data_IF_016043638329
#
_entry.id   IF_016043638329
#
_cell.length_a   1.000
_cell.length_b   1.000
_cell.length_c   1.000
_cell.angle_alpha   90.00
_cell.angle_beta   90.00
_cell.angle_gamma   90.00
#
_symmetry.space_group_name_H-M   'P 1'
#
loop_
_entity.id
_entity.type
_entity.pdbx_description
1 polymer ?
#
# COMPACT_ATOMS: atom_id res chain seq x y z
N UNK A 1 -3.81 44.15 79.98
CA UNK A 1 -4.56 43.76 79.59
C UNK A 1 -4.38 44.07 77.82
N UNK A 2 -3.90 42.71 77.23
CA UNK A 2 -3.77 42.74 75.57
C UNK A 2 -4.18 41.95 75.24
N UNK A 3 -5.26 42.21 74.43
CA UNK A 3 -5.99 41.52 73.24
C UNK A 3 -5.21 41.06 72.24
N UNK A 4 -5.41 40.18 72.25
CA UNK A 4 -4.00 39.03 70.83
C UNK A 4 -5.37 38.84 70.19
N UNK A 5 -5.67 39.42 68.76
CA UNK A 5 -6.35 39.05 67.64
C UNK A 5 -5.81 38.01 66.61
N UNK A 6 -6.24 36.65 66.54
CA UNK A 6 -5.48 35.86 65.53
C UNK A 6 -6.49 35.80 64.18
N UNK A 7 -5.56 35.97 63.46
CA UNK A 7 -5.70 35.99 61.91
C UNK A 7 -5.36 34.76 61.20
N UNK A 8 -6.90 34.29 60.72
CA UNK A 8 -7.12 33.04 60.90
C UNK A 8 -6.89 32.99 58.94
N UNK A 9 -5.54 32.61 58.35
CA UNK A 9 -5.29 32.32 56.86
C UNK A 9 -5.63 31.03 56.53
N UNK A 10 -6.35 31.18 55.27
CA UNK A 10 -7.24 30.73 54.43
C UNK A 10 -6.26 30.11 53.17
N UNK A 11 -5.81 28.99 53.25
CA UNK A 11 -5.04 28.27 52.04
C UNK A 11 -6.11 27.71 51.38
N UNK A 12 -5.98 28.86 50.15
CA UNK A 12 -6.84 28.18 48.66
C UNK A 12 -6.11 27.45 48.40
N UNK A 13 -5.90 25.82 47.98
CA UNK A 13 -5.44 24.89 47.45
C UNK A 13 -5.74 24.81 45.89
N UNK A 14 -5.91 25.28 45.28
CA UNK A 14 -5.92 25.17 43.62
C UNK A 14 -5.17 23.68 42.88
N UNK A 15 -6.26 22.77 42.95
CA UNK A 15 -5.94 21.71 42.50
C UNK A 15 -6.16 21.89 40.67
N UNK A 16 -4.89 22.74 39.86
CA UNK A 16 -4.52 22.54 39.02
C UNK A 16 -4.60 21.09 38.63
N UNK A 17 -6.02 20.39 37.61
CA UNK A 17 -5.80 18.91 37.10
C UNK A 17 -5.02 18.78 35.77
N UNK A 18 -3.70 18.68 35.75
CA UNK A 18 -2.95 18.18 34.24
C UNK A 18 -3.53 16.93 34.05
N UNK A 19 -4.33 17.59 32.48
CA UNK A 19 -4.90 16.24 31.71
C UNK A 19 -3.84 16.32 31.15
N UNK A 20 -2.81 15.62 31.23
CA UNK A 20 -1.92 14.54 30.83
C UNK A 20 -2.43 13.78 29.29
N UNK A 21 -2.74 14.69 28.37
CA UNK A 21 -3.50 13.96 26.75
C UNK A 21 -2.37 13.28 26.46
N UNK A 22 -2.57 11.54 26.92
CA UNK A 22 -1.80 10.47 26.36
C UNK A 22 -1.41 10.70 25.08
N UNK A 23 -0.48 10.94 24.94
CA UNK A 23 0.12 11.25 23.15
C UNK A 23 -0.22 9.57 22.32
N UNK A 24 -1.10 9.77 21.43
CA UNK A 24 -1.66 9.13 21.02
C UNK A 24 -0.20 8.39 20.18
N UNK A 25 0.26 6.79 20.63
CA UNK A 25 1.68 6.57 19.64
C UNK A 25 1.06 6.93 18.19
N UNK A 26 1.86 7.66 17.65
CA UNK A 26 2.46 7.47 16.10
C UNK A 26 2.02 6.40 15.79
N UNK A 27 1.03 6.39 14.67
CA UNK A 27 0.70 5.36 13.65
C UNK A 27 2.18 4.38 13.42
N UNK A 28 2.57 3.30 13.89
CA UNK A 28 3.62 2.76 13.14
C UNK A 28 3.97 3.07 11.44
N UNK A 29 4.93 3.42 11.16
CA UNK A 29 5.35 3.34 9.76
C UNK A 29 5.07 1.78 9.37
N UNK A 30 5.36 1.52 7.86
CA UNK A 30 5.46 0.32 7.34
C UNK A 30 6.44 -0.69 8.31
N UNK A 31 6.08 -2.37 8.10
CA UNK A 31 6.87 -3.00 9.09
C UNK A 31 8.52 -3.02 9.22
N UNK A 32 8.70 -2.30 7.52
CA UNK A 32 10.19 -2.38 7.15
C UNK A 32 10.23 -1.20 6.50
N UNK A 33 11.53 -0.21 6.10
CA UNK A 33 11.58 0.87 5.57
C UNK A 33 11.80 0.42 4.38
N UNK A 34 12.10 -0.37 4.12
CA UNK A 34 12.68 -1.02 2.35
C UNK A 34 11.57 -1.05 1.28
N UNK A 35 11.58 -0.61 0.40
CA UNK A 35 10.50 -0.83 -1.08
C UNK A 35 9.42 -1.89 -0.48
N UNK A 36 8.21 -2.13 -0.74
CA UNK A 36 6.94 -3.06 -0.72
C UNK A 36 7.24 -3.23 -2.38
N UNK A 37 6.56 -4.68 -2.37
CA UNK A 37 5.74 -4.93 -3.92
C UNK A 37 4.47 -5.56 -3.59
N UNK A 38 3.54 -5.75 -4.21
CA UNK A 38 1.93 -5.90 -4.64
C UNK A 38 2.17 -7.03 -5.62
N UNK A 39 2.06 -8.59 -5.14
CA UNK A 39 1.79 -9.19 -5.49
C UNK A 39 0.49 -9.72 -6.11
N UNK A 40 -0.72 -9.24 -6.94
CA UNK A 40 -1.94 -9.24 -7.18
C UNK A 40 -2.30 -10.28 -7.66
N UNK A 41 -3.23 -11.22 -7.27
CA UNK A 41 -3.49 -12.51 -7.61
C UNK A 41 -3.03 -13.70 -7.81
N UNK A 42 -1.50 -13.60 -6.95
CA UNK A 42 -0.88 -14.52 -6.92
C UNK A 42 -1.23 -15.63 -5.59
N UNK A 43 -1.04 -16.69 -6.51
CA UNK A 43 -1.33 -17.93 -5.13
C UNK A 43 -0.17 -17.59 -4.43
N UNK A 44 -1.01 -18.46 -3.08
CA UNK A 44 0.13 -18.23 -1.72
C UNK A 44 1.77 -19.23 -1.70
N UNK A 45 1.39 -20.07 -2.48
CA UNK A 45 2.47 -20.95 -2.23
C UNK A 45 3.34 -20.18 -3.42
N UNK A 46 2.95 -19.96 -4.97
CA UNK A 46 4.31 -18.77 -5.69
C UNK A 46 4.30 -18.01 -4.91
N UNK A 47 4.06 -17.00 -3.58
CA UNK A 47 4.33 -15.90 -3.03
C UNK A 47 5.41 -16.33 -2.24
N UNK A 48 5.17 -17.11 -1.29
CA UNK A 48 5.77 -18.24 -0.60
C UNK A 48 7.36 -18.05 -1.18
N UNK A 49 7.87 -18.99 -2.86
CA UNK A 49 8.72 -19.19 -3.54
C UNK A 49 9.25 -17.47 -3.83
N UNK A 50 8.66 -16.99 -4.24
CA UNK A 50 8.80 -15.70 -4.31
C UNK A 50 9.68 -14.89 -3.50
N UNK A 51 9.05 -14.56 -1.84
CA UNK A 51 9.48 -14.44 -0.98
C UNK A 51 11.10 -14.87 -0.58
N UNK A 52 11.23 -15.70 -0.84
CA UNK A 52 12.89 -17.00 -0.59
C UNK A 52 13.72 -16.67 -1.42
N UNK A 53 12.66 -16.87 -2.89
CA UNK A 53 14.14 -17.04 -4.01
C UNK A 53 14.36 -15.53 -4.81
N UNK A 54 13.68 -14.67 -4.96
CA UNK A 54 13.69 -12.97 -5.21
C UNK A 54 13.38 -12.08 -4.41
N UNK A 55 12.37 -11.68 -3.43
CA UNK A 55 11.89 -10.64 -2.72
C UNK A 55 13.00 -10.29 -1.89
N UNK A 56 13.55 -11.50 -1.00
CA UNK A 56 14.68 -11.45 0.50
C UNK A 56 15.96 -10.95 -0.65
N UNK A 57 16.41 -12.19 -1.15
CA UNK A 57 17.19 -11.82 -2.01
C UNK A 57 17.79 -10.22 -2.57
N UNK A 58 16.90 -9.57 -3.20
CA UNK A 58 16.56 -8.59 -3.82
C UNK A 58 16.78 -7.30 -3.08
N UNK A 59 16.33 -7.25 -1.71
CA UNK A 59 16.18 -6.67 -0.48
C UNK A 59 15.15 -5.75 -0.46
N UNK A 60 13.38 -5.75 -0.93
CA UNK A 60 12.28 -5.88 -0.67
C UNK A 60 12.06 -6.11 0.91
N UNK A 61 11.61 -5.17 1.51
CA UNK A 61 10.83 -5.26 2.74
C UNK A 61 9.53 -5.86 3.47
N UNK A 62 8.55 -5.99 2.14
CA UNK A 62 7.40 -5.97 2.48
C UNK A 62 7.00 -7.04 1.41
N UNK A 63 5.74 -7.80 1.63
CA UNK A 63 4.96 -7.96 0.43
C UNK A 63 3.51 -7.39 0.66
N UNK A 64 2.63 -7.17 0.16
CA UNK A 64 1.31 -7.25 -0.11
C UNK A 64 0.39 -7.90 -0.62
N UNK A 65 -0.59 -8.92 -0.19
CA UNK A 65 -0.87 -10.31 -0.87
C UNK A 65 -2.87 -9.58 -1.04
N UNK A 66 -3.21 -10.33 -2.31
CA UNK A 66 -4.63 -10.26 -2.63
C UNK A 66 -5.31 -10.69 -0.88
N UNK A 67 -6.78 -10.82 -1.14
CA UNK A 67 -7.70 -10.14 0.13
C UNK A 67 -7.83 -11.85 -0.08
N UNK A 68 -7.60 -12.37 1.78
CA UNK A 68 -7.12 -13.86 1.98
C UNK A 68 -8.79 -14.61 2.19
N UNK A 69 -9.44 -13.54 2.64
CA UNK A 69 -11.06 -14.15 3.26
C UNK A 69 -12.04 -15.02 2.13
N UNK A 70 -12.30 -15.61 2.57
CA UNK A 70 -13.18 -16.32 1.65
C UNK A 70 -14.17 -15.49 0.72
N UNK A 71 -14.56 -15.61 -0.32
CA UNK A 71 -15.09 -14.97 -1.39
C UNK A 71 -16.42 -15.40 -2.09
N UNK A 72 -17.46 -14.60 -2.80
CA UNK A 72 -18.52 -15.40 -3.44
C UNK A 72 -17.48 -15.99 -4.83
N UNK A 73 -18.35 -17.43 -5.48
CA UNK A 73 -18.13 -17.88 -6.63
C UNK A 73 -18.69 -17.14 -7.72
N UNK A 74 -18.41 -16.34 -8.99
CA UNK A 74 -18.72 -15.61 -9.48
C UNK A 74 -18.76 -15.82 -11.16
N UNK A 75 -17.50 -16.53 -11.09
CA UNK A 75 -17.00 -16.81 -12.51
C UNK A 75 -15.33 -16.53 -12.29
N UNK A 76 -14.50 -16.28 -13.13
CA UNK A 76 -13.28 -16.01 -13.68
C UNK A 76 -12.94 -14.48 -13.13
N UNK A 77 -13.63 -13.57 -12.75
CA UNK A 77 -13.14 -12.50 -12.84
C UNK A 77 -12.44 -11.86 -11.33
N UNK A 78 -11.54 -10.85 -11.33
CA UNK A 78 -10.44 -10.26 -10.41
C UNK A 78 -11.31 -10.49 -9.07
N UNK A 79 -11.91 -9.16 -9.52
CA UNK A 79 -12.88 -8.35 -8.38
C UNK A 79 -13.63 -9.34 -7.08
N UNK A 80 -13.94 -10.76 -8.03
CA UNK A 80 -14.08 -11.94 -7.07
C UNK A 80 -13.81 -11.60 -5.40
N UNK A 81 -12.69 -11.97 -6.27
CA UNK A 81 -11.71 -11.52 -4.75
C UNK A 81 -12.27 -10.74 -3.37
N UNK A 82 -13.14 -9.34 -3.80
CA UNK A 82 -13.85 -8.63 -3.14
C UNK A 82 -14.62 -8.18 -3.19
N UNK A 83 -15.33 -9.89 -2.88
CA UNK A 83 -16.78 -10.19 -2.95
C UNK A 83 -16.98 -10.99 -1.57
N UNK A 84 -16.52 -10.48 -0.37
CA UNK A 84 -16.55 -11.50 0.60
C UNK A 84 -17.48 -12.29 1.21
N UNK A 85 -17.41 -13.25 1.63
CA UNK A 85 -18.85 -14.34 2.34
C UNK A 85 -18.70 -14.54 3.23
N UNK A 86 -17.56 -15.05 4.06
CA UNK A 86 -16.78 -15.20 5.22
C UNK A 86 -15.81 -14.56 5.65
N UNK A 87 -15.09 -14.09 6.85
CA UNK A 87 -13.80 -14.26 7.34
C UNK A 87 -12.95 -15.43 7.37
N UNK A 88 -12.94 -16.35 6.66
CA UNK A 88 -12.51 -17.90 6.52
C UNK A 88 -11.46 -17.56 5.83
N UNK A 89 -10.11 -18.31 5.62
CA UNK A 89 -8.74 -17.53 4.85
C UNK A 89 -8.76 -18.80 4.26
N UNK A 90 -9.28 -18.89 3.10
CA UNK A 90 -9.52 -19.51 1.94
C UNK A 90 -10.37 -19.24 1.20
N UNK A 91 -9.51 -18.83 -0.20
CA UNK A 91 -9.76 -18.71 -1.69
C UNK A 91 -9.39 -19.06 -2.46
N UNK A 92 -9.60 -18.75 -3.42
CA UNK A 92 -9.06 -19.17 -4.89
C UNK A 92 -7.78 -19.11 -4.91
N UNK A 93 -6.85 -18.31 -3.81
CA UNK A 93 -5.24 -18.32 -4.22
C UNK A 93 -4.73 -19.20 -3.41
N UNK A 94 -5.21 -20.12 -2.74
CA UNK A 94 -5.00 -21.02 -1.48
C UNK A 94 -5.79 -21.06 0.01
N UNK A 95 -5.43 -22.19 0.14
CA UNK A 95 -5.80 -22.72 1.69
C UNK A 95 -5.60 -21.79 2.65
N UNK A 96 -5.90 -21.65 4.07
CA UNK A 96 -5.45 -20.93 5.27
C UNK A 96 -3.80 -21.76 5.70
N UNK A 97 -3.96 -22.96 4.85
CA UNK A 97 -2.45 -23.69 5.83
C UNK A 97 -1.20 -22.96 4.71
N UNK A 98 -2.08 -22.35 3.15
CA UNK A 98 -0.86 -22.34 2.74
C UNK A 98 -0.73 -21.02 2.77
N UNK A 99 -1.57 -19.97 3.16
CA UNK A 99 -1.53 -18.62 3.84
C UNK A 99 -0.69 -18.73 4.88
N UNK A 100 -0.34 -19.51 6.04
CA UNK A 100 0.35 -19.68 6.98
C UNK A 100 1.60 -20.07 6.70
N UNK A 101 1.77 -20.47 5.85
CA UNK A 101 2.92 -21.31 4.97
C UNK A 101 3.67 -19.89 4.68
N UNK A 102 3.04 -19.65 3.62
CA UNK A 102 3.39 -18.08 3.11
C UNK A 102 4.38 -16.89 4.08
N UNK A 103 3.64 -16.61 4.65
CA UNK A 103 3.34 -15.95 5.86
C UNK A 103 5.30 -16.12 6.55
N UNK A 104 5.06 -17.50 6.48
CA UNK A 104 6.26 -17.83 7.22
C UNK A 104 7.60 -17.93 6.56
N UNK A 105 7.46 -18.32 5.41
CA UNK A 105 8.51 -18.50 4.33
C UNK A 105 8.86 -16.83 4.28
N UNK A 106 7.84 -15.93 4.02
CA UNK A 106 8.55 -14.24 3.80
C UNK A 106 8.75 -13.73 4.88
N UNK A 107 8.49 -14.21 6.21
CA UNK A 107 9.41 -13.65 7.55
C UNK A 107 10.83 -14.50 7.44
N UNK A 108 10.74 -15.42 7.08
CA UNK A 108 12.20 -16.28 7.10
C UNK A 108 12.97 -15.73 5.90
N UNK A 109 12.67 -15.19 5.40
CA UNK A 109 13.58 -14.44 3.83
C UNK A 109 13.58 -13.07 4.56
N UNK A 110 13.15 -12.19 5.42
CA UNK A 110 13.63 -11.29 5.81
C UNK A 110 12.12 -10.03 5.14
N UNK A 111 10.72 -10.87 4.69
CA UNK A 111 9.89 -9.87 3.87
C UNK A 111 8.83 -9.74 4.88
N UNK A 112 8.67 -8.90 5.28
CA UNK A 112 7.26 -8.63 6.27
C UNK A 112 6.22 -9.05 5.21
N UNK A 113 4.38 -9.24 5.40
CA UNK A 113 3.83 -9.72 5.00
C UNK A 113 2.61 -8.82 5.33
N UNK A 114 1.81 -8.00 4.41
CA UNK A 114 1.01 -6.78 4.48
C UNK A 114 -0.86 -7.67 3.35
N UNK A 115 -1.45 -7.71 4.42
CA UNK A 115 -2.74 -8.29 3.94
C UNK A 115 -3.48 -7.23 3.27
N UNK A 116 -4.37 -7.64 2.09
CA UNK A 116 -5.53 -6.86 1.89
C UNK A 116 -6.35 -6.72 2.34
N UNK A 117 -7.15 -6.12 2.97
CA UNK A 117 -8.25 -6.58 4.29
C UNK A 117 -9.47 -5.63 3.54
N UNK A 118 -10.29 -7.09 3.02
CA UNK A 118 -11.85 -6.36 2.96
C UNK A 118 -12.89 -5.72 3.78
N UNK A 119 -13.25 -4.85 4.34
CA UNK A 119 -13.89 -4.66 5.95
C UNK A 119 -15.37 -3.88 5.62
N UNK A 120 -15.29 -2.83 4.69
CA UNK A 120 -16.37 -2.42 4.38
C UNK A 120 -17.75 -2.83 3.98
N UNK A 121 -17.51 -4.19 3.49
CA UNK A 121 -18.50 -4.55 2.78
C UNK A 121 -18.66 -5.88 2.47
N UNK A 122 -20.07 -6.60 2.60
CA UNK A 122 -20.06 -8.22 2.00
C UNK A 122 -20.32 -8.25 0.61
N UNK A 123 -20.29 -9.54 -0.46
CA UNK A 123 -20.61 -9.70 -1.37
C UNK A 123 -22.08 -8.94 -1.61
N UNK A 124 -21.91 -8.62 -3.25
CA UNK A 124 -22.90 -7.64 -3.92
C UNK A 124 -24.01 -8.84 -4.49
N UNK A 125 -23.59 -10.22 -4.48
CA UNK A 125 -24.48 -11.30 -4.61
C UNK A 125 -25.76 -11.34 -4.19
N UNK A 126 -26.81 -11.68 -4.68
CA UNK A 126 -28.16 -11.79 -3.96
C UNK A 126 -28.08 -13.46 -3.19
N UNK A 127 -27.56 -14.39 -3.25
CA UNK A 127 -26.85 -15.77 -2.73
C UNK A 127 -26.04 -16.77 -3.36
N UNK A 128 -25.84 -17.80 -2.83
CA UNK A 128 -24.86 -18.71 -3.29
C UNK A 128 -24.06 -19.62 -2.33
N UNK A 129 -22.57 -19.49 -3.03
CA UNK A 129 -21.78 -20.74 -2.13
C UNK A 129 -20.64 -20.14 -2.18
N UNK A 130 -20.43 -20.34 -0.77
CA UNK A 130 -18.63 -19.38 -1.07
C UNK A 130 -17.65 -20.12 -1.45
N UNK A 131 -16.30 -19.81 -1.68
CA UNK A 131 -15.10 -20.23 -2.11
C UNK A 131 -15.23 -21.75 -1.20
N UNK A 132 -14.80 -21.78 -0.07
CA UNK A 132 -15.00 -22.77 1.32
C UNK A 132 -15.69 -22.92 1.69
N UNK A 133 -17.51 -23.31 0.39
CA UNK A 133 -18.78 -23.82 0.73
C UNK A 133 -19.49 -23.22 1.69
N UNK A 134 -18.66 -22.49 2.05
CA UNK A 134 -20.52 -21.16 2.87
C UNK A 134 -21.41 -20.41 2.40
N UNK A 135 -22.56 -21.20 2.46
CA UNK A 135 -23.70 -20.40 2.07
C UNK A 135 -24.26 -19.17 2.85
N UNK A 136 -24.57 -18.43 2.10
CA UNK A 136 -24.64 -16.81 2.15
C UNK A 136 -26.07 -16.99 0.99
N UNK A 137 -26.72 -15.41 1.62
CA UNK A 137 -27.84 -14.82 0.98
C UNK A 137 -27.97 -13.33 1.09
N UNK A 138 -28.27 -12.13 0.34
CA UNK A 138 -28.06 -11.07 0.66
C UNK A 138 -28.40 -10.65 2.00
N UNK A 139 -27.28 -9.99 2.85
CA UNK A 139 -27.49 -9.58 4.25
C UNK A 139 -27.83 -10.45 5.18
N UNK A 140 -26.90 -11.89 4.75
CA UNK A 140 -26.43 -13.15 5.45
C UNK A 140 -25.40 -13.63 5.44
N UNK A 141 -24.67 -13.49 6.38
CA UNK A 141 -23.84 -14.12 5.98
C UNK A 141 -22.91 -14.67 7.24
N UNK A 142 -22.66 -16.29 7.18
CA UNK A 142 -22.37 -17.30 8.13
C UNK A 142 -20.35 -17.00 8.75
N UNK A 143 -20.43 -16.82 10.36
CA UNK A 143 -19.11 -16.56 11.11
C UNK A 143 -18.69 -17.28 12.09
N UNK A 144 -17.77 -17.05 12.41
CA UNK A 144 -17.50 -17.86 13.81
C UNK A 144 -18.33 -17.59 15.08
N UNK A 145 -18.62 -15.87 15.58
CA UNK A 145 -19.47 -15.55 16.61
C UNK A 145 -20.92 -15.28 15.87
N UNK A 146 -21.60 -16.09 15.03
CA UNK A 146 -22.78 -15.92 14.60
C UNK A 146 -22.91 -14.98 12.90
N UNK A 147 -21.92 -14.30 12.24
CA UNK A 147 -21.97 -13.57 11.10
C UNK A 147 -22.85 -12.87 11.48
N UNK A 148 -23.15 -11.72 9.90
CA UNK A 148 -23.94 -10.91 9.30
C UNK A 148 -25.44 -11.43 9.28
N UNK A 149 -26.06 -10.50 10.03
CA UNK A 149 -27.48 -10.61 9.32
C UNK A 149 -27.92 -9.14 9.18
N UNK A 150 -29.62 -8.96 9.08
CA UNK A 150 -29.49 -7.90 8.17
C UNK A 150 -29.28 -5.92 8.72
N UNK A 151 -29.38 -6.64 10.28
CA UNK A 151 -29.30 -5.46 11.46
C UNK A 151 -27.77 -4.78 11.09
N UNK A 152 -26.85 -5.66 10.51
CA UNK A 152 -25.38 -5.83 10.38
C UNK A 152 -24.79 -4.81 9.70
N UNK A 153 -25.96 -4.26 8.75
CA UNK A 153 -26.35 -3.37 7.42
C UNK A 153 -26.46 -1.94 7.36
N UNK A 154 -26.25 -1.01 6.81
CA UNK A 154 -26.44 0.26 7.03
C UNK A 154 -27.65 0.35 6.42
N UNK A 155 -28.63 0.86 6.78
CA UNK A 155 -30.36 1.71 5.96
C UNK A 155 -30.49 2.01 4.88
N UNK A 156 -29.09 2.73 4.32
CA UNK A 156 -29.22 2.98 2.62
C UNK A 156 -28.83 1.99 2.04
N UNK A 157 -30.06 1.14 1.58
CA UNK A 157 -30.05 -0.01 0.51
C UNK A 157 -29.85 0.07 -0.90
N UNK A 158 -29.31 1.50 -1.81
CA UNK A 158 -29.30 1.90 -3.05
C UNK A 158 -28.03 2.40 -3.14
N UNK A 159 -27.16 2.14 -3.96
CA UNK A 159 -25.68 2.75 -4.62
C UNK A 159 -25.63 4.60 -4.39
N UNK A 160 -24.22 4.59 -3.85
CA UNK A 160 -23.98 5.37 -3.75
C UNK A 160 -23.90 6.53 -5.20
N UNK A 161 -24.69 7.75 -5.45
CA UNK A 161 -25.41 8.68 -6.26
C UNK A 161 -24.52 9.58 -6.50
N UNK A 162 -23.73 9.59 -5.43
CA UNK A 162 -22.86 11.06 -5.36
C UNK A 162 -21.89 11.42 -4.68
N UNK A 163 -20.25 11.27 -4.83
CA UNK A 163 -19.44 11.35 -3.96
C UNK A 163 -18.81 12.91 -3.29
N UNK A 164 -19.57 13.79 -3.80
CA UNK A 164 -20.14 14.97 -3.07
C UNK A 164 -21.17 14.84 -1.74
N UNK A 165 -21.46 13.84 -1.55
CA UNK A 165 -22.26 13.41 -0.44
C UNK A 165 -21.58 12.73 1.07
N UNK A 166 -21.41 13.15 1.83
CA UNK A 166 -20.47 12.39 2.85
C UNK A 166 -20.90 10.50 3.11
N UNK A 167 -22.50 11.11 3.33
CA UNK A 167 -23.48 10.13 3.93
C UNK A 167 -23.36 8.90 2.76
N UNK A 168 -24.07 9.80 1.54
CA UNK A 168 -23.94 8.18 0.78
C UNK A 168 -22.53 7.48 0.49
N UNK A 169 -21.59 8.12 0.61
CA UNK A 169 -19.90 7.58 -0.12
C UNK A 169 -19.77 6.06 1.25
N UNK A 170 -20.06 7.15 2.93
CA UNK A 170 -20.21 6.24 3.98
C UNK A 170 -20.65 5.61 4.72
N UNK A 171 -22.27 5.28 3.95
CA UNK A 171 -23.47 4.76 4.31
C UNK A 171 -24.40 4.38 2.86
N UNK A 172 -23.67 3.90 2.09
CA UNK A 172 -24.88 3.68 0.73
C UNK A 172 -23.80 2.74 0.66
N UNK A 173 -24.60 1.40 -1.02
CA UNK A 173 -23.70 0.62 -1.47
C UNK A 173 -22.87 1.15 -2.48
N UNK A 174 -21.40 0.59 -2.60
CA UNK A 174 -20.29 0.53 -3.69
C UNK A 174 -20.85 -0.59 -5.02
N UNK A 175 -21.27 0.48 -5.77
CA UNK A 175 -21.48 -0.68 -6.82
C UNK A 175 -21.99 -1.95 -6.89
N UNK A 176 -23.69 -1.76 -5.36
CA UNK A 176 -24.40 -2.92 -4.90
C UNK A 176 -23.86 -4.06 -4.20
N UNK A 177 -22.58 -3.50 -3.69
CA UNK A 177 -21.68 -4.40 -2.31
C UNK A 177 -22.62 -4.36 -1.01
N UNK A 178 -22.86 -5.30 -0.32
CA UNK A 178 -24.02 -4.95 0.99
C UNK A 178 -22.82 -4.33 2.10
N UNK A 179 -23.43 -2.81 2.48
CA UNK A 179 -22.49 -1.99 3.09
C UNK A 179 -22.23 -2.61 4.92
N UNK A 180 -21.70 -2.49 5.51
CA UNK A 180 -21.57 -3.26 6.82
C UNK A 180 -21.46 -1.82 7.80
N UNK A 181 -22.65 -1.90 8.41
CA UNK A 181 -22.57 -1.01 9.47
C UNK A 181 -21.97 -0.78 10.74
N UNK A 182 -20.53 -0.23 10.46
CA UNK A 182 -19.38 -0.25 11.33
C UNK A 182 -19.15 0.71 12.28
N UNK A 183 -20.77 1.64 12.16
CA UNK A 183 -21.02 2.13 13.56
C UNK A 183 -21.22 0.92 14.79
N UNK A 184 -21.45 -0.10 14.51
CA UNK A 184 -22.35 -1.19 15.13
C UNK A 184 -20.98 -1.50 16.23
N UNK A 185 -20.78 -1.67 17.26
CA UNK A 185 -20.05 -2.47 17.93
C UNK A 185 -20.05 -4.04 17.58
N UNK A 186 -20.82 -4.87 17.22
CA UNK A 186 -20.86 -6.04 16.80
C UNK A 186 -20.36 -6.23 15.94
N UNK A 187 -20.38 -5.17 14.74
CA UNK A 187 -19.49 -5.58 13.46
C UNK A 187 -17.85 -4.75 13.81
N UNK A 188 -17.75 -3.82 14.25
CA UNK A 188 -16.23 -3.80 14.34
C UNK A 188 -15.67 -4.53 15.36
N UNK A 189 -16.28 -5.89 15.78
CA UNK A 189 -15.36 -6.72 16.56
C UNK A 189 -15.23 -7.59 16.06
N UNK A 190 -16.59 -8.47 14.84
CA UNK A 190 -16.42 -9.70 14.31
C UNK A 190 -14.93 -9.03 13.02
N UNK A 191 -14.84 -7.32 12.69
CA UNK A 191 -13.76 -7.42 11.72
C UNK A 191 -12.76 -7.18 12.58
N UNK A 192 -12.18 -6.52 13.89
CA UNK A 192 -11.08 -7.17 14.69
C UNK A 192 -10.55 -8.21 14.94
N UNK A 193 -11.73 -9.35 15.09
CA UNK A 193 -11.78 -10.77 15.10
C UNK A 193 -10.76 -11.17 13.99
N UNK A 194 -11.39 -11.12 12.86
CA UNK A 194 -10.86 -11.45 11.48
C UNK A 194 -9.13 -10.83 11.31
N UNK A 195 -9.22 -9.24 11.54
CA UNK A 195 -7.46 -8.70 11.52
C UNK A 195 -6.93 -9.37 13.10
N UNK A 196 -6.90 -10.18 13.59
CA UNK A 196 -6.75 -10.08 14.93
C UNK A 196 -6.14 -12.08 14.19
N UNK A 197 -7.07 -12.62 13.91
CA UNK A 197 -6.69 -14.01 13.12
C UNK A 197 -5.82 -14.48 12.29
N UNK A 198 -5.51 -12.83 11.31
CA UNK A 198 -4.49 -12.75 10.44
C UNK A 198 -3.35 -12.48 10.66
N UNK A 199 -3.43 -11.75 12.06
CA UNK A 199 -1.96 -11.55 12.83
C UNK A 199 -1.69 -12.13 13.59
N UNK A 200 -2.71 -13.69 14.09
CA UNK A 200 -1.88 -14.88 14.70
C UNK A 200 -1.44 -15.73 13.67
N UNK A 201 -1.28 -15.33 11.88
CA UNK A 201 -0.41 -16.30 11.40
C UNK A 201 0.78 -15.33 11.05
N UNK A 202 0.86 -14.34 11.43
CA UNK A 202 1.90 -13.93 11.24
C UNK A 202 2.15 -12.10 10.51
N UNK A 203 1.03 -11.51 9.86
CA UNK A 203 0.68 -10.73 9.09
C UNK A 203 1.22 -9.46 9.95
N UNK A 204 1.72 -8.59 9.69
CA UNK A 204 2.20 -7.47 10.03
C UNK A 204 1.67 -6.12 9.69
N UNK A 205 1.03 -6.32 8.56
CA UNK A 205 0.18 -4.83 8.75
C UNK A 205 -0.96 -5.10 7.44
N UNK A 206 -1.72 -4.07 6.99
CA UNK A 206 -3.24 -4.49 6.57
C UNK A 206 -3.31 -2.74 5.44
N UNK A 207 -3.63 -3.54 4.15
CA UNK A 207 -4.19 -2.76 3.16
C UNK A 207 -5.37 -2.45 3.29
N UNK A 208 -6.33 -1.25 4.23
CA UNK A 208 -7.75 -1.23 4.40
C UNK A 208 -8.31 -0.87 2.95
N UNK A 209 -9.13 -1.93 2.32
CA UNK A 209 -9.75 -1.90 1.34
C UNK A 209 -10.71 -0.67 1.08
N UNK A 210 -11.19 -0.12 0.22
CA UNK A 210 -12.24 1.09 -0.01
C UNK A 210 -12.49 1.58 1.15
N UNK A 211 -11.71 2.22 2.42
CA UNK A 211 -11.27 3.13 3.74
C UNK A 211 -12.07 4.31 3.04
N UNK A 212 -12.24 5.12 2.15
CA UNK A 212 -13.12 6.01 2.16
C UNK A 212 -14.64 5.50 2.62
N UNK A 213 -15.28 4.54 2.44
CA UNK A 213 -16.09 4.18 2.38
C UNK A 213 -16.45 3.57 3.68
N UNK A 214 -15.82 3.81 4.52
CA UNK A 214 -16.09 3.56 6.44
C UNK A 214 -15.45 4.68 6.81
N UNK A 215 -16.52 4.94 8.07
CA UNK A 215 -16.10 6.19 8.56
C UNK A 215 -14.48 6.28 9.42
N UNK A 216 -14.25 7.61 9.23
CA UNK A 216 -12.96 7.12 10.00
C UNK A 216 -12.68 7.24 11.11
N UNK A 217 -13.56 7.35 12.04
CA UNK A 217 -13.46 6.96 13.43
C UNK A 217 -13.82 5.26 13.86
N UNK A 218 -14.91 4.84 13.05
CA UNK A 218 -15.13 3.62 12.88
C UNK A 218 -14.25 2.50 12.75
N UNK A 219 -13.14 2.95 11.77
CA UNK A 219 -11.49 2.16 11.18
C UNK A 219 -10.57 2.66 12.50
N UNK A 220 -11.01 3.96 13.39
CA UNK A 220 -10.02 4.17 14.83
C UNK A 220 -10.73 2.81 16.00
N UNK A 221 -11.47 3.01 15.63
CA UNK A 221 -11.85 1.96 16.89
C UNK A 221 -12.07 0.20 16.70
N UNK A 222 -11.80 -0.56 15.44
CA UNK A 222 -11.70 -1.39 15.07
C UNK A 222 -10.16 -1.83 15.50
N UNK A 223 -9.54 -0.90 14.44
CA UNK A 223 -8.14 -1.06 14.54
C UNK A 223 -7.49 -1.07 15.86
N UNK A 224 -8.26 0.11 17.00
CA UNK A 224 -8.17 0.21 18.20
C UNK A 224 -8.17 -1.00 18.74
N UNK A 225 -8.92 -1.68 19.06
CA UNK A 225 -9.34 -3.08 19.21
C UNK A 225 -7.94 -4.09 18.72
N UNK A 226 -7.70 -4.09 17.88
CA UNK A 226 -6.28 -4.52 17.28
C UNK A 226 -5.45 -4.42 17.68
N UNK A 227 -4.89 -3.31 18.12
CA UNK A 227 -3.81 -2.55 18.79
C UNK A 227 -3.92 -2.50 20.49
N UNK A 228 -4.91 -2.67 20.92
CA UNK A 228 -4.99 -3.60 22.36
C UNK A 228 -4.23 -4.65 22.96
N UNK A 229 -4.48 -5.44 22.08
CA UNK A 229 -3.52 -6.87 21.96
C UNK A 229 -1.81 -6.72 21.76
N UNK A 230 -1.34 -7.35 22.77
CA UNK A 230 0.29 -7.59 22.71
C UNK A 230 0.66 -8.14 20.64
N UNK A 231 -0.51 -9.24 20.41
CA UNK A 231 0.19 -9.55 19.08
C UNK A 231 -0.31 -8.23 18.11
N UNK A 232 -1.25 -7.43 18.06
CA UNK A 232 -1.97 -6.74 17.32
C UNK A 232 -1.20 -4.86 17.39
N UNK A 233 -0.60 -4.95 18.69
CA UNK A 233 0.25 -3.53 18.70
C UNK A 233 0.71 -2.44 17.89
N UNK A 234 1.44 -3.47 16.87
CA UNK A 234 2.50 -2.70 16.03
C UNK A 234 2.19 -3.04 14.92
N UNK A 235 0.94 -3.48 14.88
CA UNK A 235 -0.06 -3.29 13.09
C UNK A 235 0.16 -2.20 12.08
N UNK A 236 0.78 -2.45 11.22
CA UNK A 236 0.56 -1.40 10.43
C UNK A 236 -0.09 -1.38 10.02
N UNK A 237 -0.94 -0.30 8.94
CA UNK A 237 -2.02 -0.08 8.43
C UNK A 237 -1.79 1.28 7.26
N UNK A 238 -2.12 0.51 5.99
CA UNK A 238 -2.37 1.58 4.79
C UNK A 238 -3.85 1.58 4.64
N UNK A 239 -4.57 2.82 4.37
CA UNK A 239 -5.76 3.00 3.64
C UNK A 239 -6.02 3.46 2.42
N UNK A 240 -6.93 2.68 2.03
CA UNK A 240 -7.52 2.85 0.68
C UNK A 240 -8.04 4.19 0.53
N UNK A 241 -7.98 5.76 0.26
CA UNK A 241 -8.74 6.73 0.22
C UNK A 241 -8.42 7.21 -0.84
N UNK A 242 -9.18 7.45 -1.73
CA UNK A 242 -9.06 7.02 -3.49
C UNK A 242 -9.82 9.03 -3.31
N UNK A 243 -8.79 9.87 -3.31
CA UNK A 243 -9.45 11.07 -3.07
C UNK A 243 -9.40 11.90 -4.09
N UNK A 244 -10.59 12.82 -4.62
CA UNK A 244 -10.52 13.54 -5.84
C UNK A 244 -11.10 15.41 -5.38
N UNK A 245 -10.34 16.46 -6.39
CA UNK A 245 -10.33 17.25 -5.91
C UNK A 245 -11.88 17.58 -5.77
N UNK A 246 -11.98 18.51 -4.21
CA UNK A 246 -13.73 18.88 -4.08
C UNK A 246 -14.58 17.73 -3.80
N UNK A 247 -14.16 16.58 -3.33
CA UNK A 247 -14.56 15.67 -2.55
C UNK A 247 -14.85 16.20 -1.12
N UNK A 248 -15.80 15.65 -0.47
CA UNK A 248 -15.47 16.45 0.69
C UNK A 248 -14.73 15.27 2.29
N UNK A 249 -14.48 13.69 1.24
CA UNK A 249 -13.95 12.40 2.10
C UNK A 249 -12.35 12.96 1.83
N UNK A 250 -11.23 12.89 2.58
CA UNK A 250 -10.04 13.09 2.00
C UNK A 250 -9.12 11.75 2.70
N UNK A 251 -7.79 11.45 1.91
CA UNK A 251 -6.89 10.71 2.80
C UNK A 251 -6.82 11.18 3.45
N UNK A 252 -6.30 12.55 4.09
CA UNK A 252 -6.02 12.95 5.31
C UNK A 252 -6.58 12.78 6.47
N UNK A 253 -7.71 12.08 6.39
CA UNK A 253 -8.79 12.15 7.06
C UNK A 253 -8.92 11.00 8.27
N UNK A 254 -7.69 9.83 7.79
CA UNK A 254 -7.58 8.32 8.04
C UNK A 254 -6.22 8.29 8.35
N UNK A 255 -5.57 9.55 8.66
CA UNK A 255 -4.00 9.73 9.26
C UNK A 255 -4.01 9.74 10.71
N UNK A 256 -5.17 9.15 11.67
CA UNK A 256 -5.38 8.74 12.77
C UNK A 256 -5.06 7.39 13.28
N UNK A 257 -5.42 6.87 12.21
CA UNK A 257 -5.42 4.97 12.21
C UNK A 257 -4.17 4.36 11.23
N UNK A 258 -3.89 5.56 10.44
CA UNK A 258 -2.97 4.97 9.84
C UNK A 258 -2.54 5.59 8.94
N UNK A 259 -1.48 5.10 7.64
CA UNK A 259 -1.09 5.75 5.82
C UNK A 259 -2.57 5.70 5.38
N UNK A 260 -1.99 6.48 4.25
CA UNK A 260 -3.06 5.88 3.40
C UNK A 260 -2.35 5.94 1.74
N UNK A 261 -2.86 5.27 0.77
CA UNK A 261 -2.14 5.42 -0.61
C UNK A 261 -2.36 6.46 -1.23
N UNK A 262 -1.28 7.40 -1.39
CA UNK A 262 -1.09 9.02 -2.00
C UNK A 262 -1.49 8.41 -3.66
N UNK A 263 -2.86 8.21 -4.28
CA UNK A 263 -3.19 8.08 -5.39
C UNK A 263 -2.71 9.63 -6.03
N UNK A 264 -2.97 10.81 -5.67
CA UNK A 264 -2.55 12.39 -6.23
C UNK A 264 -1.13 12.07 -7.44
N UNK A 265 -0.31 11.17 -6.21
CA UNK A 265 1.17 11.56 -6.32
C UNK A 265 1.79 10.64 -7.89
N UNK A 266 0.53 9.40 -7.81
CA UNK A 266 0.84 8.42 -8.98
C UNK A 266 0.07 9.17 -10.17
N UNK A 267 -0.83 9.92 -9.86
CA UNK A 267 -1.85 10.58 -11.11
C UNK A 267 -0.68 11.61 -11.61
N UNK A 268 0.00 12.52 -10.58
CA UNK A 268 0.59 13.67 -11.19
C UNK A 268 1.87 13.21 -11.95
N UNK A 269 2.86 11.69 -11.55
CA UNK A 269 3.85 11.55 -11.97
C UNK A 269 3.69 10.80 -13.57
N UNK A 270 2.57 10.10 -13.66
CA UNK A 270 2.44 9.84 -14.88
C UNK A 270 1.64 11.59 -16.22
N UNK A 271 1.23 12.01 -15.82
CA UNK A 271 1.05 13.53 -16.30
C UNK A 271 2.85 14.04 -16.82
N UNK A 272 3.50 13.93 -15.95
CA UNK A 272 4.85 14.78 -15.91
C UNK A 272 6.03 13.82 -16.76
N UNK A 273 5.44 12.31 -16.87
CA UNK A 273 6.35 11.39 -17.85
C UNK A 273 5.85 11.65 -18.87
N UNK A 274 4.57 11.48 -19.33
CA UNK A 274 3.99 11.32 -20.47
C UNK A 274 4.07 12.93 -21.45
N UNK A 275 3.90 14.14 -20.34
CA UNK A 275 3.98 15.60 -21.37
C UNK A 275 5.47 15.73 -21.41
N UNK A 276 6.18 14.58 -20.74
CA UNK A 276 8.09 15.32 -21.53
C UNK A 276 8.73 16.43 -20.02
N UNK A 277 7.71 16.28 -19.16
CA UNK A 277 7.68 17.45 -18.19
C UNK A 277 8.16 16.83 -16.61
N UNK A 278 9.12 16.15 -16.98
CA UNK A 278 10.18 16.04 -15.50
C UNK A 278 11.20 16.88 -14.53
N UNK A 279 11.10 18.11 -15.44
CA UNK A 279 11.49 19.13 -14.28
C UNK A 279 11.01 19.38 -13.21
N UNK A 280 9.25 19.90 -13.55
CA UNK A 280 8.19 19.91 -12.20
C UNK A 280 8.50 19.29 -11.40
N UNK A 281 8.60 17.75 -11.20
CA UNK A 281 9.00 16.90 -9.89
C UNK A 281 10.04 17.32 -9.01
N UNK A 282 10.97 18.28 -9.42
CA UNK A 282 11.93 18.83 -8.55
C UNK A 282 11.50 18.98 -6.74
N UNK A 283 10.39 19.97 -6.91
CA UNK A 283 9.60 19.83 -5.29
C UNK A 283 8.17 19.44 -5.34
N UNK A 284 7.94 17.88 -5.73
CA UNK A 284 6.94 17.13 -5.48
C UNK A 284 6.83 17.00 -3.81
N UNK A 285 7.85 16.94 -3.17
CA UNK A 285 7.87 16.08 -2.02
C UNK A 285 7.31 17.30 -1.16
N UNK A 286 7.21 18.31 -1.51
CA UNK A 286 6.66 19.66 -0.43
C UNK A 286 5.52 20.11 -0.95
N UNK A 287 5.02 19.65 -2.08
CA UNK A 287 3.19 20.28 -2.38
C UNK A 287 2.49 19.53 -1.47
N UNK A 288 2.04 20.61 -1.44
CA UNK A 288 0.38 20.86 -0.07
C UNK A 288 -0.48 19.84 -0.58
N UNK A 289 -0.60 19.89 -1.75
CA UNK A 289 -1.74 18.56 -2.17
C UNK A 289 -1.59 16.85 -1.96
N UNK A 290 -0.52 16.91 -1.55
CA UNK A 290 0.32 15.58 -1.35
C UNK A 290 0.21 15.15 0.26
N UNK A 291 0.44 14.46 1.10
CA UNK A 291 0.16 13.84 2.29
C UNK A 291 1.85 13.91 2.89
N UNK A 292 1.76 14.22 3.97
CA UNK A 292 3.26 13.78 4.94
C UNK A 292 3.92 13.06 4.42
N UNK A 293 5.11 13.14 3.97
CA UNK A 293 5.47 11.83 3.35
C UNK A 293 6.05 10.65 4.01
N UNK A 294 6.08 11.10 5.27
CA UNK A 294 6.10 9.64 6.28
C UNK A 294 4.85 8.83 6.21
N UNK A 295 3.43 9.43 5.28
CA UNK A 295 1.94 8.89 5.81
C UNK A 295 1.74 8.52 4.68
N UNK A 296 2.61 8.39 3.55
CA UNK A 296 2.51 8.48 2.01
C UNK A 296 2.41 6.83 1.31
N UNK A 297 1.98 6.31 0.88
CA UNK A 297 2.20 5.04 0.70
C UNK A 297 2.22 5.18 -1.23
N UNK A 298 3.12 5.43 -1.40
CA UNK A 298 3.37 5.79 -3.08
C UNK A 298 3.58 3.96 -3.67
N UNK A 299 3.11 4.53 -5.50
CA UNK A 299 2.82 3.48 -6.22
C UNK A 299 2.86 3.90 -7.74
N UNK A 300 3.30 3.64 -8.81
CA UNK A 300 2.79 4.15 -10.05
C UNK A 300 2.06 3.23 -10.56
N UNK A 301 1.59 2.37 -10.12
CA UNK A 301 -0.11 1.71 -10.59
C UNK A 301 -0.76 0.95 -9.13
N UNK A 302 -1.51 0.42 -9.60
CA UNK A 302 -2.33 -0.64 -8.61
C UNK A 302 -3.37 -1.14 -9.46
N UNK A 303 -4.01 -2.32 -8.91
CA UNK A 303 -4.31 -3.36 -9.77
C UNK A 303 -6.00 -2.29 -10.32
N UNK A 304 -6.16 -1.79 -9.62
CA UNK A 304 -7.30 -0.84 -10.52
C UNK A 304 -7.70 0.40 -11.51
N UNK A 305 -5.96 1.16 -11.09
CA UNK A 305 -5.68 2.35 -11.93
C UNK A 305 -4.99 1.39 -12.90
N UNK A 306 -4.38 0.19 -13.14
CA UNK A 306 -3.72 -0.34 -14.13
C UNK A 306 -4.71 -0.60 -15.69
N UNK A 307 -6.06 -0.79 -14.64
CA UNK A 307 -7.65 -1.23 -15.69
C UNK A 307 -8.16 0.30 -16.22
N UNK A 308 -8.57 1.12 -15.54
CA UNK A 308 -9.21 2.33 -16.00
C UNK A 308 -8.12 3.28 -16.34
N UNK A 309 -6.91 2.98 -16.01
CA UNK A 309 -6.34 4.21 -17.22
C UNK A 309 -5.53 5.47 -16.21
N UNK A 310 -5.78 5.65 -15.60
CA UNK A 310 -5.66 6.79 -14.41
C UNK A 310 -4.22 6.62 -13.96
N UNK A 311 -3.70 6.10 -14.00
CA UNK A 311 -2.05 6.05 -13.83
C UNK A 311 -1.18 5.57 -15.30
N UNK A 312 -0.14 5.47 -15.28
CA UNK A 312 0.73 4.59 -15.76
C UNK A 312 0.70 3.26 -15.53
N UNK A 313 1.15 1.82 -16.62
CA UNK A 313 0.81 0.89 -15.88
C UNK A 313 1.92 0.15 -16.66
N UNK A 314 2.30 -1.58 -16.63
CA UNK A 314 3.05 -2.19 -17.91
C UNK A 314 2.59 -2.04 -18.93
N UNK A 315 1.50 -1.48 -19.31
CA UNK A 315 1.30 -0.94 -20.80
C UNK A 315 1.45 0.17 -21.57
N UNK A 316 2.54 0.90 -20.35
CA UNK A 316 3.22 1.93 -21.07
C UNK A 316 4.44 1.55 -21.28
N UNK A 317 5.04 0.92 -21.05
CA UNK A 317 6.04 0.52 -21.40
C UNK A 317 7.37 0.80 -20.55
N UNK A 318 7.99 1.67 -21.53
CA UNK A 318 9.11 2.52 -20.96
C UNK A 318 8.89 3.58 -20.20
N UNK A 319 7.52 4.37 -20.34
CA UNK A 319 7.32 5.28 -19.28
C UNK A 319 7.31 4.73 -18.09
N UNK A 320 6.59 3.00 -18.00
CA UNK A 320 6.00 2.71 -16.98
C UNK A 320 7.49 2.31 -16.12
N UNK A 321 8.25 2.26 -16.71
CA UNK A 321 9.75 1.60 -16.47
C UNK A 321 10.23 2.66 -15.68
N UNK A 322 10.35 4.25 -16.10
CA UNK A 322 10.86 5.40 -16.26
C UNK A 322 10.49 5.88 -14.83
N UNK A 323 9.19 5.73 -14.12
CA UNK A 323 8.13 6.50 -13.40
C UNK A 323 8.44 5.28 -11.94
N UNK A 324 8.49 3.81 -12.52
CA UNK A 324 9.30 3.08 -11.07
C UNK A 324 10.63 3.60 -10.66
N UNK A 325 11.42 3.92 -11.49
CA UNK A 325 13.18 4.04 -11.45
C UNK A 325 12.99 5.66 -10.10
N UNK A 326 11.77 6.56 -10.74
CA UNK A 326 11.86 7.86 -10.15
C UNK A 326 11.36 7.10 -8.70
N UNK A 327 10.13 6.61 -8.56
CA UNK A 327 9.54 6.39 -7.37
C UNK A 327 10.62 5.64 -6.63
N UNK A 328 11.43 4.92 -6.83
CA UNK A 328 12.24 3.84 -5.92
C UNK A 328 13.56 5.34 -5.72
N UNK A 329 14.30 5.84 -6.49
CA UNK A 329 15.36 6.95 -6.42
C UNK A 329 15.05 8.03 -5.10
N UNK A 330 13.38 9.02 -5.64
CA UNK A 330 13.26 10.19 -5.17
C UNK A 330 12.90 9.87 -3.86
N UNK A 331 13.09 10.41 -2.77
CA UNK A 331 12.54 10.61 -1.50
C UNK A 331 11.77 10.92 -1.27
N UNK A 332 10.35 10.40 -1.33
CA UNK A 332 8.74 10.73 -0.88
C UNK A 332 8.38 9.52 -0.50
N UNK A 333 7.59 9.34 0.23
CA UNK A 333 6.46 8.18 0.74
C UNK A 333 7.21 7.00 0.89
N UNK A 334 6.64 5.69 1.33
CA UNK A 334 6.71 3.93 1.24
C UNK A 334 6.50 3.49 -0.36
N UNK A 335 7.70 3.66 -0.95
CA UNK A 335 7.12 2.95 -2.21
C UNK A 335 7.31 1.19 -2.97
N UNK A 336 6.15 1.46 -2.84
CA UNK A 336 5.35 -0.36 -3.20
C UNK A 336 5.41 -0.49 -4.96
N UNK A 337 6.21 -1.36 -5.78
CA UNK A 337 5.74 -2.10 -6.63
C UNK A 337 4.49 -2.87 -7.24
N UNK A 338 4.22 -2.74 -8.32
CA UNK A 338 2.54 -3.65 -8.75
C UNK A 338 3.18 -4.75 -9.49
N UNK A 339 2.98 -5.73 -9.18
CA UNK A 339 3.03 -7.15 -10.06
C UNK A 339 1.91 -7.65 -10.32
N UNK A 340 1.02 -7.88 -11.20
CA UNK A 340 -0.01 -8.79 -11.63
C UNK A 340 -0.04 -9.75 -13.02
N UNK A 341 -0.96 -9.34 -13.80
CA UNK A 341 -0.80 -10.40 -14.50
C UNK A 341 -1.12 -9.65 -16.60
N UNK A 342 -0.96 -9.83 -17.06
CA UNK A 342 -1.45 -9.01 -18.02
C UNK A 342 -2.90 -9.75 -18.77
N UNK A 343 -3.36 -8.47 -19.25
CA UNK A 343 -4.86 -8.89 -19.77
C UNK A 343 -5.11 -7.94 -20.71
N UNK A 344 -6.36 -7.81 -21.15
CA UNK A 344 -7.06 -6.92 -22.23
C UNK A 344 -8.37 -7.03 -22.15
N UNK A 345 -9.28 -7.79 -21.10
CA UNK A 345 -10.48 -7.53 -20.48
C UNK A 345 -10.33 -6.74 -19.33
N UNK A 346 -10.73 -5.95 -18.88
CA UNK A 346 -10.87 -5.29 -17.66
C UNK A 346 -11.15 -6.12 -16.78
N UNK A 347 -12.27 -7.21 -17.03
CA UNK A 347 -12.57 -8.02 -15.81
C UNK A 347 -11.82 -9.07 -15.63
N UNK A 348 -11.16 -9.49 -16.33
CA UNK A 348 -10.29 -10.74 -16.61
C UNK A 348 -9.72 -11.25 -15.15
N UNK A 349 -9.79 -12.07 -14.55
CA UNK A 349 -8.90 -12.89 -13.19
C UNK A 349 -7.18 -12.90 -14.09
N UNK A 350 -6.61 -13.41 -13.06
CA UNK A 350 -5.66 -13.98 -13.29
C UNK A 350 -5.57 -15.37 -14.14
N UNK A 351 -5.11 -15.88 -14.77
CA UNK A 351 -4.93 -17.28 -15.46
C UNK A 351 -5.07 -18.44 -14.51
N UNK A 352 -6.23 -19.39 -14.25
CA UNK A 352 -7.15 -20.15 -13.41
C UNK A 352 -7.24 -21.73 -14.42
N UNK A 353 -7.32 -22.39 -13.19
CA UNK A 353 -7.48 -24.25 -13.75
C UNK A 353 -8.88 -24.23 -13.78
N UNK A 354 -9.95 -25.15 -14.66
CA UNK A 354 -10.63 -25.46 -14.93
C UNK A 354 -12.07 -25.21 -13.59
N UNK A 355 -11.34 -25.57 -12.29
CA UNK A 355 -12.05 -25.32 -11.09
C UNK A 355 -12.43 -23.84 -10.49
N UNK A 356 -11.24 -23.28 -11.33
CA UNK A 356 -11.88 -21.46 -10.95
C UNK A 356 -9.93 -20.84 -9.84
N UNK A 357 -9.57 -22.12 -9.49
CA UNK A 357 -7.69 -21.95 -8.48
C UNK A 357 -7.35 -21.36 -9.84
N UNK A 358 -6.78 -19.95 -8.72
CA UNK A 358 -5.64 -19.64 -9.58
C UNK A 358 -4.25 -20.27 -9.90
N UNK A 359 -4.02 -20.29 -10.87
CA UNK A 359 -2.87 -21.38 -10.81
C UNK A 359 -1.20 -20.18 -10.64
N UNK A 360 -0.84 -21.14 -10.12
CA UNK A 360 1.08 -20.57 -9.87
C UNK A 360 1.09 -19.93 -11.00
N UNK A 361 1.99 -18.50 -10.20
CA UNK A 361 2.65 -17.61 -11.22
C UNK A 361 3.65 -17.74 -12.02
N UNK A 362 3.85 -17.51 -12.95
CA UNK A 362 5.27 -18.05 -14.17
C UNK A 362 5.64 -16.56 -14.84
N UNK A 363 6.57 -16.39 -14.35
CA UNK A 363 7.50 -14.98 -14.65
C UNK A 363 8.43 -15.82 -16.14
N UNK A 364 8.00 -14.39 -17.12
CA UNK A 364 8.64 -14.66 -18.42
C UNK A 364 8.03 -15.48 -19.05
N UNK A 365 6.89 -15.97 -19.25
CA UNK A 365 5.92 -16.42 -20.44
C UNK A 365 5.14 -15.43 -20.38
N UNK A 366 4.58 -14.24 -20.10
CA UNK A 366 3.73 -13.41 -20.77
C UNK A 366 2.51 -13.20 -19.91
N UNK A 367 2.19 -14.17 -18.75
CA UNK A 367 0.90 -14.32 -18.38
C UNK A 367 0.60 -13.13 -17.18
N UNK A 368 2.06 -13.30 -16.47
CA UNK A 368 2.15 -12.39 -14.84
C UNK A 368 3.54 -11.50 -15.31
N UNK A 369 3.03 -10.29 -15.58
CA UNK A 369 4.08 -9.34 -15.30
C UNK A 369 5.23 -8.38 -14.80
N UNK A 370 5.34 -9.71 -13.71
CA UNK A 370 6.76 -9.63 -12.92
C UNK A 370 7.51 -8.64 -12.72
N UNK A 371 7.03 -7.14 -12.74
CA UNK A 371 7.72 -5.70 -12.74
C UNK A 371 8.52 -5.92 -11.77
N UNK A 372 8.44 -6.45 -10.79
CA UNK A 372 9.30 -6.36 -9.44
C UNK A 372 10.60 -6.83 -9.81
N UNK A 373 10.71 -8.17 -10.76
CA UNK A 373 11.89 -8.34 -11.30
C UNK A 373 12.39 -7.89 -12.51
N UNK A 374 12.24 -7.03 -13.00
CA UNK A 374 13.05 -6.09 -13.95
C UNK A 374 14.05 -5.53 -13.44
N UNK A 375 14.94 -5.94 -14.14
CA UNK A 375 16.10 -5.43 -13.95
C UNK A 375 16.66 -3.85 -13.36
N UNK A 376 15.89 -2.77 -14.08
CA UNK A 376 15.64 -1.75 -13.40
C UNK A 376 14.54 -1.26 -12.41
N UNK A 377 14.00 -2.27 -12.05
CA UNK A 377 13.29 -2.67 -11.05
C UNK A 377 13.77 -2.76 -9.71
N UNK A 378 14.30 -3.97 -9.74
CA UNK A 378 14.58 -5.02 -9.09
C UNK A 378 15.98 -4.13 -8.28
N UNK A 379 16.63 -3.46 -9.42
CA UNK A 379 18.37 -2.98 -9.42
C UNK A 379 18.30 -1.66 -7.82
N UNK A 380 16.76 -1.21 -8.48
CA UNK A 380 16.69 0.05 -8.09
C UNK A 380 15.82 0.22 -6.52
N UNK A 381 15.84 -0.87 -6.08
CA UNK A 381 15.04 -1.37 -4.83
C UNK A 381 16.55 -1.99 -4.13
N UNK A 382 17.56 -2.30 -4.39
CA UNK A 382 18.63 -2.19 -3.86
C UNK A 382 19.36 -0.58 -4.12
N UNK A 383 19.41 0.48 -4.65
CA UNK A 383 19.58 1.76 -4.78
C UNK A 383 19.10 2.33 -4.06
N UNK A 384 17.47 1.81 -3.40
CA UNK A 384 16.50 2.66 -2.50
C UNK A 384 17.29 2.38 -1.49
N UNK A 385 17.75 1.13 -0.80
CA UNK A 385 18.09 0.67 0.31
C UNK A 385 19.40 1.67 0.95
N UNK A 386 20.26 1.43 -0.32
CA UNK A 386 21.35 2.06 -0.15
C UNK A 386 21.24 3.55 0.35
N UNK A 387 20.30 4.30 -0.10
CA UNK A 387 20.43 5.92 -0.22
C UNK A 387 19.44 5.81 1.54
N UNK A 388 18.44 4.95 1.83
CA UNK A 388 17.92 5.46 3.35
C UNK A 388 18.40 6.35 3.85
N UNK A 389 17.24 7.37 4.18
CA UNK A 389 18.23 8.51 5.36
C UNK A 389 18.51 9.39 4.70
N UNK A 390 18.69 9.44 3.13
CA UNK A 390 19.90 10.69 2.82
C UNK A 390 19.21 11.87 1.84
N UNK A 391 19.03 12.77 1.96
CA UNK A 391 18.58 13.85 1.07
C UNK A 391 18.66 13.91 -0.18
N UNK A 392 17.84 14.70 -0.56
CA UNK A 392 18.03 15.00 -2.26
C UNK A 392 18.93 16.26 -2.09
N UNK A 393 19.82 15.98 -3.43
CA UNK A 393 21.21 17.14 -3.39
C UNK A 393 21.62 16.80 -4.94
N UNK A 394 21.84 18.43 -5.04
CA UNK A 394 22.93 18.91 -6.51
C UNK A 394 21.63 18.34 -7.85
N UNK A 395 20.23 18.73 -7.53
CA UNK A 395 19.12 18.85 -8.34
C UNK A 395 19.80 19.65 -9.83
N UNK A 396 19.57 19.00 -10.74
CA UNK A 396 19.75 19.66 -11.82
C UNK A 396 18.78 19.11 -13.12
N UNK A 397 18.01 20.13 -13.87
CA UNK A 397 17.05 19.70 -14.90
C UNK A 397 17.42 20.50 -16.30
N UNK A 398 16.78 20.43 -17.51
CA UNK A 398 17.17 20.95 -18.73
C UNK A 398 15.65 22.00 -18.60
N UNK A 399 14.80 21.84 -17.97
CA UNK A 399 13.54 22.49 -17.53
C UNK A 399 12.57 22.22 -18.46
N UNK A 400 12.93 20.76 -19.05
CA UNK A 400 11.96 19.86 -19.38
C UNK A 400 12.00 18.31 -19.06
N UNK A 401 12.44 17.30 -20.13
CA UNK A 401 12.39 15.51 -19.94
C UNK A 401 13.73 15.36 -19.17
N UNK A 402 14.73 16.50 -18.92
CA UNK A 402 15.87 15.84 -18.42
C UNK A 402 15.86 15.96 -17.19
N UNK A 403 16.36 15.04 -15.98
CA UNK A 403 16.46 15.53 -14.62
C UNK A 403 17.73 14.27 -14.40
N UNK A 404 18.30 15.24 -13.11
CA UNK A 404 19.51 14.30 -12.41
C UNK A 404 19.32 14.87 -11.07
N UNK A 405 19.88 14.28 -10.22
CA UNK A 405 19.94 14.30 -9.06
C UNK A 405 20.58 13.57 -7.80
N UNK A 406 21.32 13.93 -6.76
CA UNK A 406 21.94 12.87 -5.60
C UNK A 406 21.02 12.62 -4.54
N UNK A 407 21.91 11.42 -3.89
CA UNK A 407 20.96 11.10 -2.71
C UNK A 407 22.29 11.22 -1.27
N UNK A 408 22.10 12.35 -0.99
CA UNK A 408 23.71 12.67 -0.42
C UNK A 408 24.34 12.47 -1.14
N UNK A 409 25.23 11.93 -0.74
CA UNK A 409 26.90 11.52 -0.75
C UNK A 409 27.04 10.20 -1.44
N UNK A 410 25.63 9.03 -1.57
CA UNK A 410 25.92 7.45 -1.81
C UNK A 410 24.78 7.06 -3.03
N UNK A 411 24.91 7.94 -3.46
CA UNK A 411 23.62 7.66 -4.89
C UNK A 411 23.32 8.65 -5.71
N UNK A 412 23.19 8.77 -6.70
CA UNK A 412 23.03 9.62 -7.97
C UNK A 412 22.33 8.70 -9.06
N UNK A 413 21.49 9.65 -9.52
CA UNK A 413 20.39 9.46 -10.40
C UNK A 413 20.23 10.20 -11.70
N UNK A 414 19.92 9.77 -12.72
CA UNK A 414 19.73 10.66 -14.32
C UNK A 414 18.90 9.85 -14.81
N UNK A 415 17.89 10.67 -15.15
CA UNK A 415 16.10 10.15 -15.92
C UNK A 415 16.32 11.22 -17.53
N UNK A 416 15.87 10.77 -18.60
CA UNK A 416 15.30 11.43 -19.84
C UNK A 416 14.26 10.83 -20.61
N UNK A 417 13.05 11.61 -20.48
CA UNK A 417 11.99 11.21 -20.77
C UNK A 417 11.84 11.36 -22.19
N UNK A 418 12.92 11.91 -22.75
CA UNK A 418 12.66 12.83 -23.84
C UNK A 418 13.12 11.75 -25.17
N UNK A 419 13.10 12.32 -26.14
CA UNK A 419 13.28 10.86 -27.49
C UNK A 419 15.13 11.55 -28.07
N UNK A 420 15.51 12.58 -27.56
CA UNK A 420 17.02 12.57 -28.08
C UNK A 420 17.59 12.19 -27.21
N UNK A 421 19.50 11.63 -26.91
CA UNK A 421 20.08 11.48 -26.17
C UNK A 421 20.46 12.72 -25.13
N UNK A 422 20.15 12.09 -23.86
CA UNK A 422 21.18 13.55 -23.19
C UNK A 422 22.73 12.96 -22.92
N UNK A 423 23.32 14.63 -22.93
CA UNK A 423 24.97 13.74 -23.16
C UNK A 423 25.34 14.74 -22.09
N UNK A 424 25.95 15.01 -21.02
CA UNK A 424 26.23 15.51 -19.63
C UNK A 424 27.25 15.35 -18.98
N UNK A 425 27.71 15.95 -18.16
CA UNK A 425 28.79 16.19 -16.99
C UNK A 425 28.03 16.96 -15.58
N UNK A 426 27.68 15.71 -14.79
CA UNK A 426 26.74 16.25 -14.08
C UNK A 426 27.71 16.53 -12.60
N UNK A 427 27.73 17.89 -11.97
CA UNK A 427 27.79 17.70 -10.50
C UNK A 427 27.44 17.15 -9.29
N UNK A 428 28.22 15.92 -8.51
CA UNK A 428 27.54 15.34 -7.68
C UNK A 428 28.14 15.27 -6.25
N UNK A 429 27.54 14.64 -5.25
CA UNK A 429 27.95 14.78 -4.01
C UNK A 429 28.89 13.47 -4.04
N UNK A 430 28.99 12.60 -4.69
CA UNK A 430 29.44 11.04 -4.40
C UNK A 430 30.89 11.41 -4.59
N UNK A 431 31.97 10.48 -3.59
CA UNK A 431 32.98 10.32 -3.91
C UNK A 431 33.78 10.57 -5.10
N UNK A 432 35.04 10.86 -5.33
CA UNK A 432 35.72 10.69 -6.47
C UNK A 432 36.14 8.79 -6.93
N UNK A 433 35.63 8.00 -7.87
CA UNK A 433 35.79 6.47 -7.83
C UNK A 433 34.87 6.37 -9.20
N UNK A 434 34.65 4.76 -9.16
CA UNK A 434 34.18 4.49 -10.40
C UNK A 434 32.62 3.78 -9.85
N UNK A 435 31.47 3.75 -10.12
CA UNK A 435 30.35 3.57 -9.83
C UNK A 435 29.49 2.59 -11.11
N UNK A 436 29.02 1.51 -10.38
CA UNK A 436 28.37 0.75 -11.41
C UNK A 436 26.49 1.31 -11.52
N UNK A 437 26.20 1.50 -12.76
CA UNK A 437 24.81 2.12 -13.33
C UNK A 437 24.32 0.77 -13.45
N UNK A 438 23.49 0.69 -11.89
CA UNK A 438 22.73 0.13 -11.47
C UNK A 438 21.64 -0.51 -12.14
N UNK A 439 21.07 0.26 -13.84
CA UNK A 439 19.98 -0.09 -14.06
C UNK A 439 20.37 -0.63 -15.27
N UNK A 440 21.68 -0.44 -15.80
CA UNK A 440 22.21 -1.83 -16.98
C UNK A 440 22.94 -2.76 -16.04
N UNK A 441 23.00 -2.70 -14.99
CA UNK A 441 23.82 -4.18 -14.18
C UNK A 441 24.20 -4.11 -13.16
N UNK A 442 24.73 -4.89 -12.03
CA UNK A 442 24.94 -5.28 -10.75
C UNK A 442 26.28 -5.04 -10.55
N UNK A 443 26.71 -4.44 -9.47
CA UNK A 443 27.78 -4.52 -8.68
C UNK A 443 28.36 -5.92 -8.26
N UNK A 444 29.44 -6.86 -8.65
CA UNK A 444 29.59 -7.92 -8.62
C UNK A 444 31.37 -8.27 -8.32
N UNK A 445 31.50 -8.61 -6.97
CA UNK A 445 33.19 -9.17 -6.91
C UNK A 445 34.17 -7.98 -6.92
N UNK A 446 33.89 -6.58 -6.80
CA UNK A 446 34.45 -5.56 -7.28
C UNK A 446 34.40 -5.23 -8.50
N UNK A 447 33.75 -5.89 -9.76
CA UNK A 447 33.66 -5.58 -11.02
C UNK A 447 31.66 -4.74 -10.90
N UNK A 448 31.35 -4.14 -12.26
CA UNK A 448 30.27 -3.99 -12.77
C UNK A 448 30.17 -5.01 -14.22
N UNK A 449 28.83 -5.38 -14.12
CA UNK A 449 28.38 -6.03 -14.72
C UNK A 449 27.38 -5.43 -16.62
N UNK A 450 27.30 -4.03 -15.78
CA UNK A 450 26.45 -3.11 -16.55
C UNK A 450 27.70 -2.00 -17.09
N UNK A 451 26.82 -0.72 -17.22
CA UNK A 451 28.00 0.40 -17.61
C UNK A 451 28.25 0.96 -16.47
N UNK A 452 30.02 1.42 -16.61
CA UNK A 452 30.40 1.97 -15.39
C UNK A 452 30.94 3.53 -15.54
N UNK A 453 30.72 4.00 -14.72
CA UNK A 453 30.17 5.82 -14.17
C UNK A 453 31.71 6.29 -13.38
N UNK A 454 32.24 6.66 -13.88
CA UNK A 454 33.41 7.94 -13.47
C UNK A 454 33.55 9.12 -12.59
N UNK A 455 33.40 9.00 -10.94
CA UNK A 455 33.12 10.56 -10.59
C UNK A 455 34.59 10.78 -10.31
N UNK A 456 35.31 11.85 -11.19
CA UNK A 456 36.81 12.53 -10.99
C UNK A 456 36.59 13.03 -9.78
N UNK A 457 38.13 13.41 -9.28
CA UNK A 457 38.26 14.03 -7.91
C UNK A 457 37.79 15.42 -7.62
N UNK A 458 36.99 16.02 -9.17
CA UNK A 458 36.25 17.19 -8.51
C UNK A 458 34.23 17.05 -8.50
N UNK A 459 34.28 15.53 -8.23
CA UNK A 459 32.53 15.71 -7.40
C UNK A 459 31.99 15.40 -9.27
N UNK A 460 32.71 15.21 -10.16
CA UNK A 460 31.53 15.10 -11.89
C UNK A 460 32.12 14.13 -12.48
#
# INVERSE_FOLDING_TARGET
MRRVTAAALALVLAAAALVLAAARPAAAGPPDDRPGVTLFQWTWTSIARECTDVLGPAGYGWVQTSPPQEHAVVGGQWWTSYQPVSYRIESKLGTRAEYAAMVSACRGAGVEVIADAVVNHMSGQTGGTGWAGTPFSTERYPGPAGGYGPQDFNDCRTNIASYQDRYQVQHCRLVGLQDLRTGSEYVRQEIADYLLDLVSLGVRGFRVDAAKHVPAADLEAILGTVRATPQGRDVYVVHEVIGAGGEPIQPSEYLGSGDSHEFSYARHLKGQVQSNQLASLRDLRTQPWLLPSDRAGVFVDNHDTERNGETLSYKNGTDYRLANVFMLAYPYGWPSVHSGYAFSDHDAGAPQSGSGEVLDAACGQGTFTCAHRWNETAHMVGFRNAVAGTDLTQWWDDGGSGIAFGRGDRGYVALNAGSSALTRTFATSLPAGAYCDVVSGQASGGACTGTTVTVDGSGR
#
